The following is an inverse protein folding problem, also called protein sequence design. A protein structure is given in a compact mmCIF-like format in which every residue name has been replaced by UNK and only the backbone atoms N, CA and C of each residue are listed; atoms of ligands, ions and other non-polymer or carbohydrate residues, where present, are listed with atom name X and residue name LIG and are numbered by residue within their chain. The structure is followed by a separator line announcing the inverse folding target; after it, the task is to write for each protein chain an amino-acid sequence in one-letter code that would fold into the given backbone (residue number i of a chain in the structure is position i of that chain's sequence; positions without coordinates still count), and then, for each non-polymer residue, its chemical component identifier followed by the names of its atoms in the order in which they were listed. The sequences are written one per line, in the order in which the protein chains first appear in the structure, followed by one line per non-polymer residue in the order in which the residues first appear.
data_IF_543116296345
#
_entry.id   IF_543116296345
#
_cell.length_a   1.000
_cell.length_b   1.000
_cell.length_c   1.000
_cell.angle_alpha   90.00
_cell.angle_beta   90.00
_cell.angle_gamma   90.00
#
_symmetry.space_group_name_H-M   'P 1'
#
loop_
_entity.id
_entity.type
_entity.pdbx_description
1 polymer ?
#
# COMPACT_ATOMS: atom_id res chain seq x y z
N UNK A 1 14.59 -2.77 27.28
CA UNK A 1 14.60 -1.50 25.86
C UNK A 1 13.66 -1.41 25.16
N UNK A 2 13.95 -0.75 24.49
CA UNK A 2 12.67 -0.44 23.55
C UNK A 2 12.43 -0.62 22.18
N UNK A 3 11.62 -1.81 22.63
CA UNK A 3 10.88 -2.96 21.74
C UNK A 3 10.71 -2.78 20.27
N UNK A 4 10.15 -1.52 20.00
CA UNK A 4 9.63 -0.91 18.79
C UNK A 4 10.94 -0.14 17.99
N UNK A 5 12.11 -0.05 18.28
CA UNK A 5 12.89 1.07 17.41
C UNK A 5 13.41 0.03 16.38
N UNK A 6 13.58 0.40 14.91
CA UNK A 6 14.19 -0.55 13.88
C UNK A 6 15.87 -0.06 13.78
N UNK A 7 16.39 -0.68 13.13
CA UNK A 7 18.13 -0.12 13.04
C UNK A 7 17.83 1.17 11.86
N UNK A 8 17.66 1.97 11.89
CA UNK A 8 18.38 3.30 11.38
C UNK A 8 19.65 3.59 10.58
N UNK A 9 20.42 2.65 10.73
CA UNK A 9 22.21 2.53 10.53
C UNK A 9 22.32 2.89 9.02
N UNK A 10 21.22 2.10 8.32
CA UNK A 10 21.24 2.26 7.12
C UNK A 10 20.78 3.96 6.19
N UNK A 11 20.36 4.33 6.85
CA UNK A 11 20.06 5.44 6.28
C UNK A 11 20.86 7.04 6.91
N UNK A 12 21.75 6.35 7.72
CA UNK A 12 22.57 7.72 8.19
C UNK A 12 23.51 8.38 7.01
N UNK A 13 23.31 9.72 6.92
CA UNK A 13 24.16 9.95 5.91
C UNK A 13 23.82 10.67 4.51
N UNK A 14 22.48 9.76 4.31
CA UNK A 14 22.01 10.03 2.67
C UNK A 14 21.45 11.21 2.56
N UNK A 15 21.25 11.56 1.11
CA UNK A 15 20.79 12.98 0.82
C UNK A 15 18.74 12.35 1.11
N UNK A 16 18.13 13.31 1.66
CA UNK A 16 16.57 13.44 1.54
C UNK A 16 16.25 12.73 0.52
N UNK A 17 15.27 11.88 0.29
CA UNK A 17 14.32 11.07 -0.94
C UNK A 17 15.25 9.77 -1.19
N UNK A 18 16.22 9.37 -0.70
CA UNK A 18 17.09 7.62 -0.85
C UNK A 18 16.26 6.74 -0.52
N UNK A 19 16.11 6.19 -1.53
CA UNK A 19 15.13 5.49 -1.16
C UNK A 19 15.77 3.98 -0.59
N UNK A 20 15.14 3.73 0.64
CA UNK A 20 16.03 2.61 1.42
C UNK A 20 14.96 2.35 2.51
N UNK A 21 14.76 0.45 2.36
CA UNK A 21 13.56 -0.03 3.30
C UNK A 21 14.23 -0.01 4.75
N UNK A 22 13.92 0.79 4.91
CA UNK A 22 14.04 0.44 7.07
C UNK A 22 13.30 -0.57 7.80
N UNK A 23 13.04 -1.47 7.66
CA UNK A 23 12.20 -2.55 7.78
C UNK A 23 12.68 -3.78 8.06
N UNK A 24 12.66 -5.44 8.67
CA UNK A 24 12.52 -6.27 8.05
C UNK A 24 12.11 -7.30 6.84
N UNK A 25 12.79 -7.46 5.97
CA UNK A 25 12.28 -8.06 4.74
C UNK A 25 11.19 -9.65 5.27
N UNK A 26 10.21 -9.40 4.85
CA UNK A 26 8.89 -10.22 5.31
C UNK A 26 8.92 -11.25 4.10
N UNK A 27 8.98 -10.94 3.07
CA UNK A 27 9.04 -11.66 1.68
C UNK A 27 10.24 -11.74 0.43
N UNK A 28 10.11 -12.80 0.27
CA UNK A 28 11.13 -12.71 -1.10
C UNK A 28 10.92 -12.39 -2.20
N UNK A 29 9.86 -11.93 -3.02
CA UNK A 29 8.88 -11.30 -3.95
C UNK A 29 8.30 -10.40 -3.77
N UNK A 30 8.09 -9.09 -4.05
CA UNK A 30 7.01 -8.50 -4.30
C UNK A 30 5.50 -8.96 -5.21
N UNK A 31 4.62 -8.64 -4.61
CA UNK A 31 3.11 -9.24 -5.04
C UNK A 31 2.36 -8.00 -5.42
N UNK A 32 2.27 -7.73 -6.93
CA UNK A 32 0.65 -6.62 -7.10
C UNK A 32 -0.29 -7.17 -7.85
N UNK A 33 -1.45 -6.82 -7.42
CA UNK A 33 -2.73 -7.13 -7.89
C UNK A 33 -3.31 -5.83 -8.20
N UNK A 34 -3.64 -6.06 -9.42
CA UNK A 34 -4.83 -4.44 -9.69
C UNK A 34 -6.05 -4.93 -10.01
N UNK A 35 -7.26 -4.38 -9.44
CA UNK A 35 -8.48 -4.84 -9.81
C UNK A 35 -9.09 -3.04 -10.11
N UNK A 36 -9.68 -3.72 -11.52
CA UNK A 36 -10.00 -2.15 -11.69
C UNK A 36 -11.92 -2.30 -12.03
N UNK A 37 -12.47 -1.60 -11.05
CA UNK A 37 -14.04 -1.41 -11.26
C UNK A 37 -15.22 -0.85 -11.52
N UNK A 38 -15.87 -0.52 -12.09
CA UNK A 38 -17.35 -0.09 -11.30
C UNK A 38 -18.32 -0.56 -11.63
N UNK A 39 -19.40 0.33 -11.79
CA UNK A 39 -21.13 -0.74 -11.59
C UNK A 39 -20.99 -2.01 -12.06
N UNK A 40 -21.02 -2.26 -13.35
CA UNK A 40 -21.61 -2.73 -14.49
C UNK A 40 -20.22 -3.99 -14.77
N UNK A 41 -18.98 -3.76 -14.71
CA UNK A 41 -17.61 -4.84 -14.90
C UNK A 41 -16.72 -4.17 -13.59
N UNK A 42 -15.92 -5.60 -13.99
CA UNK A 42 -14.34 -5.68 -12.62
C UNK A 42 -13.40 -6.49 -13.77
N UNK A 43 -12.13 -5.92 -13.63
CA UNK A 43 -11.02 -6.54 -14.09
C UNK A 43 -10.36 -6.78 -13.02
N UNK A 44 -9.64 -7.91 -12.66
CA UNK A 44 -8.74 -8.67 -11.66
C UNK A 44 -7.39 -9.13 -12.54
N UNK A 45 -6.20 -8.74 -11.80
CA UNK A 45 -4.96 -8.98 -12.36
C UNK A 45 -3.79 -9.32 -11.26
N UNK A 46 -2.90 -10.43 -11.52
CA UNK A 46 -1.55 -10.02 -10.70
C UNK A 46 -0.44 -9.94 -11.31
N UNK A 47 0.09 -9.01 -11.32
CA UNK A 47 1.64 -9.12 -12.10
C UNK A 47 2.77 -9.06 -11.19
N UNK A 48 4.05 -9.05 -11.70
CA UNK A 48 5.08 -9.47 -10.95
C UNK A 48 6.14 -8.02 -10.94
N UNK A 49 5.63 -7.38 -12.49
CA UNK A 49 6.09 -5.74 -11.81
C UNK A 49 5.45 -4.37 -11.84
N UNK A 50 5.57 -3.73 -12.05
CA UNK A 50 5.16 -2.30 -11.82
C UNK A 50 4.77 -2.17 -13.54
N UNK A 51 5.74 -2.04 -14.26
CA UNK A 51 5.49 -2.16 -15.94
C UNK A 51 4.12 -2.14 -16.04
N UNK A 52 4.03 -3.75 -15.47
CA UNK A 52 2.80 -4.75 -16.21
C UNK A 52 1.68 -4.35 -15.36
N UNK A 53 1.86 -3.35 -14.53
CA UNK A 53 0.56 -2.43 -14.18
C UNK A 53 -0.41 -1.96 -15.71
N UNK A 54 -1.52 -2.33 -15.55
CA UNK A 54 -2.23 -1.74 -16.96
C UNK A 54 -2.52 -0.11 -16.29
N UNK A 55 -2.78 0.44 -16.96
CA UNK A 55 -3.24 1.77 -17.66
C UNK A 55 -4.41 2.56 -16.77
N UNK A 56 -4.53 3.35 -16.03
CA UNK A 56 -5.85 3.94 -15.10
C UNK A 56 -6.70 4.38 -16.06
N UNK A 57 -7.87 3.50 -15.48
CA UNK A 57 -9.68 3.61 -16.74
C UNK A 57 -9.75 5.02 -15.77
N UNK A 58 -9.89 6.29 -16.36
CA UNK A 58 -10.91 7.10 -15.62
C UNK A 58 -12.35 7.06 -15.11
N UNK A 59 -13.22 6.17 -16.06
CA UNK A 59 -14.35 5.54 -15.86
C UNK A 59 -14.34 4.19 -14.67
N UNK A 60 -13.62 3.83 -14.25
CA UNK A 60 -12.91 2.99 -13.38
C UNK A 60 -12.18 2.91 -11.92
N UNK A 61 -12.44 2.43 -10.53
CA UNK A 61 -12.07 2.97 -9.74
C UNK A 61 -10.63 1.97 -9.81
N UNK A 62 -9.58 2.05 -9.72
CA UNK A 62 -8.40 1.05 -10.04
C UNK A 62 -7.61 1.28 -8.69
N UNK A 63 -7.88 -0.40 -8.15
CA UNK A 63 -6.99 -0.32 -6.98
C UNK A 63 -5.77 -1.69 -7.20
N UNK A 64 -4.64 -0.88 -6.95
CA UNK A 64 -3.67 -1.55 -7.35
C UNK A 64 -2.92 -1.69 -5.73
N UNK A 65 -2.82 -3.50 -5.54
CA UNK A 65 -2.00 -3.87 -4.11
C UNK A 65 -0.62 -3.78 -4.39
N UNK A 66 0.18 -3.93 -3.24
CA UNK A 66 1.29 -3.99 -3.53
C UNK A 66 1.75 -4.73 -2.28
N UNK A 67 2.25 -6.31 -2.11
CA UNK A 67 2.66 -6.67 -1.10
C UNK A 67 4.42 -6.68 -0.93
N UNK A 68 4.56 -6.37 0.10
CA UNK A 68 6.26 -5.90 -0.05
C UNK A 68 7.70 -5.24 -0.64
N UNK A 69 7.81 -4.41 0.33
CA UNK A 69 8.52 -3.09 0.27
C UNK A 69 10.10 -3.29 0.33
N UNK A 70 10.30 -4.44 -0.06
CA UNK A 70 11.81 -4.33 0.17
C UNK A 70 12.59 -4.48 -1.22
N UNK A 71 11.78 -4.37 -2.62
CA UNK A 71 12.10 -4.29 -3.79
C UNK A 71 12.46 -2.69 -4.46
N UNK A 72 13.34 -2.13 -3.67
CA UNK A 72 13.35 -0.81 -4.51
C UNK A 72 13.07 -0.55 -5.77
N UNK A 73 13.79 -1.52 -6.44
CA UNK A 73 13.38 -1.10 -8.16
C UNK A 73 12.44 -0.63 -8.64
N UNK A 74 11.39 -1.89 -8.11
CA UNK A 74 9.74 -1.58 -8.10
C UNK A 74 9.29 -0.41 -7.82
N UNK A 75 9.91 0.08 -6.38
CA UNK A 75 9.27 1.33 -6.01
C UNK A 75 9.71 2.27 -6.41
N UNK A 76 10.74 2.30 -7.09
CA UNK A 76 11.21 3.54 -8.32
C UNK A 76 10.70 3.57 -9.23
N UNK A 77 10.05 2.10 -10.10
CA UNK A 77 9.45 2.28 -10.77
C UNK A 77 7.56 3.04 -10.67
N UNK A 78 7.55 2.51 -9.64
CA UNK A 78 6.19 3.28 -9.09
C UNK A 78 6.08 4.97 -8.85
N UNK A 79 7.34 5.33 -8.38
CA UNK A 79 7.43 6.77 -7.97
C UNK A 79 7.35 7.66 -9.35
N UNK A 80 8.05 7.36 -10.49
CA UNK A 80 8.14 7.55 -11.75
C UNK A 80 7.25 7.53 -12.00
N UNK A 81 6.19 6.01 -12.35
CA UNK A 81 4.90 6.17 -12.87
C UNK A 81 4.01 6.92 -12.41
N UNK A 82 3.52 7.27 -11.11
CA UNK A 82 2.28 7.75 -10.75
C UNK A 82 2.46 9.27 -10.51
N UNK A 83 4.44 9.33 -10.56
CA UNK A 83 4.37 10.92 -9.91
C UNK A 83 4.33 11.26 -8.65
N UNK A 84 4.88 10.21 -7.88
CA UNK A 84 5.37 10.38 -6.35
C UNK A 84 6.46 10.95 -5.94
N UNK A 85 6.32 11.74 -4.82
CA UNK A 85 7.54 11.96 -4.55
C UNK A 85 8.43 10.82 -3.84
N UNK A 86 9.92 11.29 -4.14
CA UNK A 86 10.39 10.33 -3.89
C UNK A 86 10.76 10.59 -1.61
N UNK A 87 10.61 11.75 -1.56
CA UNK A 87 10.38 12.23 0.08
C UNK A 87 9.15 11.00 0.61
N UNK A 88 7.98 11.55 -0.19
CA UNK A 88 6.70 10.43 0.30
C UNK A 88 7.07 8.59 0.24
N UNK A 89 7.95 8.54 -0.81
CA UNK A 89 8.09 7.14 -0.50
C UNK A 89 9.66 6.61 0.33
N UNK A 90 10.39 7.30 0.41
CA UNK A 90 10.97 7.20 1.66
C UNK A 90 10.72 7.17 3.16
N UNK A 91 9.33 7.83 3.19
CA UNK A 91 8.46 7.76 4.47
C UNK A 91 7.84 5.87 4.50
N UNK A 92 7.65 5.82 3.26
CA UNK A 92 6.77 4.84 2.91
C UNK A 92 7.58 3.71 3.53
N UNK A 93 8.98 3.71 2.71
CA UNK A 93 9.98 2.85 3.11
C UNK A 93 10.57 2.36 4.53
N UNK A 94 10.15 4.07 5.16
CA UNK A 94 10.60 3.69 7.10
C UNK A 94 9.02 2.86 7.06
N UNK A 95 9.48 2.02 7.57
CA UNK A 95 8.39 0.80 8.24
C UNK A 95 8.06 0.64 9.53
N UNK A 96 8.96 1.87 10.27
CA UNK A 96 9.05 2.74 11.48
C UNK A 96 8.13 3.98 11.60
N UNK A 97 8.32 4.57 10.48
CA UNK A 97 7.39 5.64 10.40
C UNK A 97 5.78 5.56 11.20
N UNK A 98 6.00 7.08 11.88
CA UNK A 98 4.46 7.28 13.02
C UNK A 98 3.46 6.97 11.39
N UNK A 99 2.06 7.06 12.10
CA UNK A 99 0.84 6.88 11.81
C UNK A 99 0.80 8.58 11.23
N UNK A 100 0.28 9.07 10.00
CA UNK A 100 0.38 10.31 9.61
C UNK A 100 -0.45 10.52 8.41
N UNK A 101 -1.35 11.49 8.00
CA UNK A 101 -2.16 11.68 6.70
C UNK A 101 -2.08 13.01 6.15
N UNK A 102 -1.34 13.34 5.51
CA UNK A 102 -1.02 14.43 4.90
C UNK A 102 -1.67 14.94 3.41
N UNK A 103 -1.44 15.66 2.20
CA UNK A 103 -2.06 15.81 1.25
C UNK A 103 -0.31 16.36 0.13
N UNK A 104 0.30 15.83 -0.91
CA UNK A 104 1.31 16.09 -1.77
C UNK A 104 0.93 16.27 -2.43
N UNK A 105 1.04 17.37 -3.99
CA UNK A 105 0.29 17.35 -5.21
C UNK A 105 -0.84 16.94 -5.19
N UNK A 106 -1.21 15.88 -6.59
CA UNK A 106 -2.55 15.81 -6.50
C UNK A 106 -2.69 13.88 -5.70
N UNK A 107 -2.16 14.09 -4.66
CA UNK A 107 -2.68 12.54 -3.98
C UNK A 107 -2.49 12.96 -2.29
N UNK A 108 -3.41 12.25 -2.08
CA UNK A 108 -3.91 11.89 -0.02
C UNK A 108 -2.52 10.66 0.43
N UNK A 109 -2.05 11.09 0.77
CA UNK A 109 -1.31 9.92 1.49
C UNK A 109 -1.45 9.52 2.94
N UNK A 110 -1.77 7.84 3.05
CA UNK A 110 -2.18 7.94 4.86
C UNK A 110 -0.76 6.62 4.69
N UNK A 111 -0.35 6.68 6.24
CA UNK A 111 0.57 5.66 6.37
C UNK A 111 -0.09 5.95 7.93
N UNK A 112 0.09 4.23 8.06
CA UNK A 112 -0.73 3.89 9.19
C UNK A 112 -0.02 2.61 9.89
N UNK A 113 -0.73 1.66 10.96
CA UNK A 113 0.14 0.54 11.65
C UNK A 113 -1.56 -0.54 11.63
N UNK A 114 -1.06 -1.62 11.15
CA UNK A 114 -2.24 -2.48 11.87
C UNK A 114 -0.94 -3.31 12.59
N UNK A 115 -1.88 -3.72 13.46
CA UNK A 115 -1.24 -4.86 15.10
C UNK A 115 -2.27 -5.83 15.01
N UNK A 116 -1.22 -7.25 15.34
CA UNK A 116 -1.95 -8.36 15.21
C UNK A 116 -0.79 -9.28 16.20
N UNK A 117 -1.54 -9.93 16.60
CA UNK A 117 -1.03 -10.92 17.96
C UNK A 117 -0.21 -11.99 16.54
N UNK A 118 0.89 -12.02 16.87
CA UNK A 118 1.99 -13.86 16.03
C UNK A 118 1.89 -14.37 17.26
N UNK A 119 1.54 -15.45 16.67
CA UNK A 119 1.80 -17.40 17.39
C UNK A 119 3.31 -17.51 17.64
N UNK A 120 3.74 -17.33 16.63
CA UNK A 120 5.27 -17.89 17.02
C UNK A 120 6.15 -17.54 17.54
N UNK A 121 5.74 -16.11 17.94
CA UNK A 121 6.90 -15.12 19.24
C UNK A 121 6.14 -15.16 20.66
N UNK A 122 4.79 -15.57 20.30
CA UNK A 122 3.68 -14.78 21.45
C UNK A 122 3.45 -13.32 21.50
N UNK A 123 3.38 -12.61 20.62
CA UNK A 123 3.43 -11.20 20.95
C UNK A 123 2.68 -10.20 19.98
N UNK A 124 2.48 -9.26 20.32
CA UNK A 124 2.28 -8.35 19.62
C UNK A 124 2.84 -7.63 18.54
N UNK A 125 2.72 -7.96 16.91
CA UNK A 125 3.07 -7.35 15.86
C UNK A 125 3.06 -5.98 15.06
N UNK A 126 3.75 -5.16 14.80
CA UNK A 126 2.82 -3.88 14.23
C UNK A 126 3.58 -4.06 12.76
N UNK A 127 2.69 -3.96 11.57
CA UNK A 127 2.78 -3.49 10.23
C UNK A 127 2.24 -2.34 9.75
N UNK A 128 3.56 -1.81 8.80
CA UNK A 128 2.92 -0.01 8.73
C UNK A 128 1.89 -0.83 7.22
N UNK A 129 1.41 0.00 7.01
CA UNK A 129 0.22 -0.06 5.92
C UNK A 129 0.00 1.50 5.18
N UNK A 130 0.70 0.97 4.19
CA UNK A 130 0.40 2.97 3.35
C UNK A 130 -0.60 2.98 2.56
N UNK A 131 -1.02 4.18 1.96
CA UNK A 131 -2.21 4.04 1.05
C UNK A 131 -1.52 5.56 0.19
N UNK A 132 -2.03 5.45 -1.35
CA UNK A 132 -1.82 6.97 -1.78
C UNK A 132 -2.92 6.74 -2.55
N UNK A 133 -3.74 7.28 -2.25
CA UNK A 133 -5.32 8.00 -3.03
C UNK A 133 -5.08 9.02 -3.95
N UNK A 134 -4.91 8.55 -5.21
CA UNK A 134 -5.30 9.53 -6.33
C UNK A 134 -6.65 10.03 -7.13
N UNK A 135 -6.64 10.85 -8.13
CA UNK A 135 -7.84 10.91 -8.71
C UNK A 135 -9.01 9.60 -9.00
N UNK A 136 -8.28 8.81 -9.73
CA UNK A 136 -8.99 7.55 -9.85
C UNK A 136 -8.81 5.98 -9.46
N UNK A 137 -7.28 6.08 -8.99
CA UNK A 137 -6.96 5.21 -8.62
C UNK A 137 -6.58 4.87 -7.05
N UNK A 138 -6.23 3.56 -6.48
CA UNK A 138 -6.05 3.79 -4.74
C UNK A 138 -4.38 2.81 -5.21
N UNK A 139 -3.68 3.09 -4.56
CA UNK A 139 -1.89 2.01 -4.25
C UNK A 139 -2.18 1.86 -3.06
N UNK A 140 -2.34 0.57 -2.50
CA UNK A 140 -1.71 0.26 -0.79
C UNK A 140 -0.86 -0.76 -0.73
N UNK A 141 -0.15 -0.60 -0.18
CA UNK A 141 1.64 -0.52 0.23
C UNK A 141 1.44 -1.22 1.48
N UNK A 142 2.25 -3.02 1.78
CA UNK A 142 2.09 -3.80 2.71
C UNK A 142 3.48 -4.31 2.59
N UNK A 143 3.99 -4.38 4.27
CA UNK A 143 5.57 -5.44 4.22
C UNK A 143 5.40 -6.71 3.70
N UNK A 144 3.91 -7.44 3.66
CA UNK A 144 3.90 -8.89 3.64
C UNK A 144 2.48 -9.22 3.10
N UNK A 145 2.53 -10.51 2.71
CA UNK A 145 0.74 -10.52 1.95
C UNK A 145 0.41 -10.74 3.28
N UNK A 146 -1.21 -9.94 3.08
CA UNK A 146 -2.26 -10.29 4.22
C UNK A 146 -3.69 -10.79 3.92
N UNK A 147 -4.15 -11.12 4.11
CA UNK A 147 -5.95 -10.81 4.70
C UNK A 147 -6.74 -9.92 4.71
N UNK A 148 -6.10 -8.86 5.55
CA UNK A 148 -7.04 -7.75 5.90
C UNK A 148 -8.10 -7.20 4.97
N UNK A 149 -7.87 -7.71 3.50
CA UNK A 149 -8.49 -7.09 2.39
C UNK A 149 -9.79 -7.85 1.56
N UNK A 150 -9.60 -8.71 2.13
CA UNK A 150 -10.22 -10.07 1.49
C UNK A 150 -11.60 -9.78 1.43
N UNK A 151 -12.64 -9.40 2.57
CA UNK A 151 -13.65 -8.56 2.86
C UNK A 151 -13.94 -7.92 1.56
N UNK A 152 -13.37 -6.69 1.59
CA UNK A 152 -12.94 -5.98 0.46
C UNK A 152 -13.03 -6.07 -0.90
N UNK A 153 -12.24 -7.07 -1.44
CA UNK A 153 -12.22 -7.79 -2.58
C UNK A 153 -13.55 -8.98 -3.13
N UNK A 154 -14.13 -9.64 -1.80
CA UNK A 154 -15.64 -9.97 -2.04
C UNK A 154 -16.81 -9.25 -1.76
N UNK A 155 -16.59 -8.10 -1.35
CA UNK A 155 -17.71 -6.75 -1.69
C UNK A 155 -17.65 -6.52 -3.08
N UNK A 156 -16.24 -6.37 -3.48
CA UNK A 156 -16.21 -5.95 -4.99
C UNK A 156 -16.90 -6.99 -6.03
N UNK A 157 -16.26 -8.24 -5.69
CA UNK A 157 -16.24 -9.30 -6.71
C UNK A 157 -17.78 -9.38 -6.59
N UNK A 158 -18.82 -9.50 -5.59
CA UNK A 158 -20.22 -9.89 -5.62
C UNK A 158 -21.19 -8.87 -5.48
N UNK A 159 -20.28 -7.46 -5.72
CA UNK A 159 -21.12 -6.31 -6.17
C UNK A 159 -21.95 -5.90 -4.92
N UNK A 160 -21.25 -6.08 -3.80
CA UNK A 160 -21.81 -6.16 -2.22
C UNK A 160 -22.31 -4.86 -1.56
N UNK A 161 -22.84 -3.91 -1.68
CA UNK A 161 -23.39 -2.84 -1.20
C UNK A 161 -22.80 -1.73 -2.16
N UNK A 162 -22.18 -0.85 -1.36
CA UNK A 162 -22.21 0.50 -2.48
C UNK A 162 -20.75 0.63 -3.13
N UNK A 163 -20.25 -0.50 -2.87
CA UNK A 163 -18.57 -0.47 -2.91
C UNK A 163 -18.03 0.09 -4.61
N UNK A 164 -19.19 -0.70 -5.56
CA UNK A 164 -18.51 -0.39 -6.95
C UNK A 164 -19.56 0.75 -7.49
N UNK A 165 -20.61 1.36 -6.61
CA UNK A 165 -21.22 2.74 -7.32
C UNK A 165 -20.40 4.25 -6.74
N UNK A 166 -19.51 3.84 -5.65
CA UNK A 166 -19.19 4.53 -4.74
C UNK A 166 -17.45 5.09 -5.22
N UNK A 167 -17.19 6.34 -5.29
CA UNK A 167 -15.86 6.94 -5.63
C UNK A 167 -14.34 6.01 -4.92
N UNK A 168 -13.48 6.52 -5.28
CA UNK A 168 -12.19 5.78 -5.27
C UNK A 168 -12.15 6.28 -3.64
N UNK A 169 -12.23 7.14 -2.76
CA UNK A 169 -12.13 7.37 -1.70
C UNK A 169 -12.85 6.68 -0.52
N UNK A 170 -14.47 6.16 -1.35
CA UNK A 170 -14.99 5.14 -0.60
C UNK A 170 -14.03 3.76 -0.35
N UNK A 171 -13.52 3.34 -1.31
CA UNK A 171 -12.71 2.04 -1.50
C UNK A 171 -11.55 2.53 -0.33
N UNK A 172 -11.07 3.04 -0.06
CA UNK A 172 -10.37 3.48 1.43
C UNK A 172 -10.87 3.85 2.51
N UNK A 173 -11.55 4.09 2.64
CA UNK A 173 -12.12 4.47 3.91
C UNK A 173 -12.71 2.72 3.87
N UNK A 174 -13.01 1.83 3.16
CA UNK A 174 -13.68 0.38 3.39
C UNK A 174 -11.87 0.06 3.67
N UNK A 175 -11.21 -0.04 2.91
CA UNK A 175 -9.57 -0.60 3.29
C UNK A 175 -9.33 -0.14 5.03
N UNK A 176 -9.90 0.74 5.23
CA UNK A 176 -9.26 0.99 6.25
C UNK A 176 -9.77 0.58 7.68
N UNK A 177 -11.63 0.80 7.58
CA UNK A 177 -12.29 -0.08 8.04
C UNK A 177 -12.08 -1.37 8.52
N UNK A 178 -11.11 -2.37 7.99
CA UNK A 178 -10.64 -3.81 7.74
C UNK A 178 -9.28 -3.70 8.67
N UNK A 179 -8.95 -2.71 9.01
CA UNK A 179 -7.59 -2.91 10.12
C UNK A 179 -8.16 -2.62 11.37
N UNK A 180 -7.81 -3.18 12.02
CA UNK A 180 -8.11 -3.35 13.25
C UNK A 180 -6.91 -3.42 14.63
#
# INVERSE_FOLDING_TARGET
MARFLKDRSKTQGKAPGTLVHVGKQKMDKIRIRQISYNRDRIQEQIVSDIDSVKEIDPDMVNWINIDGLHDIDSIDRLQNRFNISLLTMEDILNTDQRPRVYEERDHLIVIMKSFYWNEDDEAYRSEQISFILGKHYLISLQERIGDHFEPVRERIRNQFGKIREAPVDYLLYSLIGCLD
#
